data_IF_070491368571
#
_entry.id   IF_070491368571
#
_cell.length_a   1.000
_cell.length_b   1.000
_cell.length_c   1.000
_cell.angle_alpha   90.00
_cell.angle_beta   90.00
_cell.angle_gamma   90.00
#
_symmetry.space_group_name_H-M   'P 1'
#
loop_
_entity.id
_entity.type
_entity.pdbx_description
1 polymer ?
#
# COMPACT_ATOMS: atom_id res chain seq x y z
N UNK A 1 -3.57 24.98 -61.08
CA UNK A 1 -4.54 23.52 -60.89
C UNK A 1 -3.69 22.96 -60.08
N UNK A 2 -3.52 23.58 -58.97
CA UNK A 2 -2.87 21.63 -57.77
C UNK A 2 -2.40 22.63 -56.73
N UNK A 3 -3.56 23.09 -56.20
CA UNK A 3 -3.13 23.26 -54.52
C UNK A 3 -2.60 21.78 -53.89
N UNK A 4 -1.99 21.95 -53.08
CA UNK A 4 -0.65 20.81 -52.02
C UNK A 4 -1.39 20.90 -50.56
N UNK A 5 -2.43 20.59 -50.01
CA UNK A 5 -2.77 20.92 -49.23
C UNK A 5 -1.61 19.81 -48.07
N UNK A 6 -0.82 20.24 -47.29
CA UNK A 6 0.18 19.65 -46.62
C UNK A 6 -0.81 19.34 -45.40
N UNK A 7 -1.65 18.25 -44.89
CA UNK A 7 -2.36 18.08 -43.70
C UNK A 7 -0.96 17.63 -42.76
N UNK A 8 -0.79 18.50 -42.02
CA UNK A 8 0.13 17.93 -40.51
C UNK A 8 -1.06 17.06 -39.82
N UNK A 9 -0.44 16.32 -39.63
CA UNK A 9 -1.12 15.16 -38.51
C UNK A 9 -0.36 15.37 -37.31
N UNK A 10 -0.63 16.62 -36.47
CA UNK A 10 -0.93 16.96 -35.16
C UNK A 10 -1.64 15.18 -34.37
N UNK A 11 -0.85 14.19 -34.27
CA UNK A 11 -1.21 13.50 -33.28
C UNK A 11 -0.99 13.96 -32.09
N UNK A 12 -2.49 14.58 -31.47
CA UNK A 12 -2.36 14.96 -30.01
C UNK A 12 -2.26 13.41 -29.37
N UNK A 13 -0.81 13.53 -28.65
CA UNK A 13 -0.70 12.90 -27.47
C UNK A 13 -1.04 12.80 -26.71
N UNK A 14 -2.65 12.58 -26.79
CA UNK A 14 -3.65 12.41 -25.01
C UNK A 14 -2.57 11.62 -24.09
N UNK A 15 -1.90 12.37 -23.47
CA UNK A 15 -1.38 11.64 -22.20
C UNK A 15 -2.32 10.57 -21.89
N UNK A 16 -2.01 9.15 -21.96
CA UNK A 16 -2.72 8.04 -22.24
C UNK A 16 -3.42 7.43 -21.17
N UNK A 17 -3.02 8.24 -19.82
CA UNK A 17 -3.90 8.17 -18.97
C UNK A 17 -3.48 9.38 -17.47
N UNK A 18 -4.94 9.22 -17.12
CA UNK A 18 -4.19 10.73 -15.55
C UNK A 18 -3.79 9.87 -14.51
N UNK A 19 -2.70 9.92 -14.59
CA UNK A 19 -1.97 9.09 -12.87
C UNK A 19 -2.62 9.50 -11.99
N UNK A 20 -3.40 10.83 -12.03
CA UNK A 20 -4.40 10.85 -10.72
C UNK A 20 -5.69 9.93 -10.46
N UNK A 21 -5.85 9.37 -9.32
CA UNK A 21 -6.94 8.78 -9.23
C UNK A 21 -7.82 9.91 -7.85
N UNK A 22 -9.00 9.81 -8.76
CA UNK A 22 -9.91 10.03 -7.91
C UNK A 22 -10.28 9.70 -6.14
N UNK A 23 -9.63 8.72 -6.33
CA UNK A 23 -9.84 7.72 -4.70
C UNK A 23 -8.38 8.38 -4.26
N UNK A 24 -8.51 8.35 -2.70
CA UNK A 24 -7.27 8.72 -2.09
C UNK A 24 -6.21 7.83 -1.57
N UNK A 25 -6.10 6.46 -2.12
CA UNK A 25 -5.11 5.20 -1.43
C UNK A 25 -5.04 4.19 -2.41
N UNK A 26 -3.72 3.90 -2.12
CA UNK A 26 -3.38 2.61 -2.93
C UNK A 26 -2.94 1.62 -2.53
N UNK A 27 -2.92 0.42 -2.47
CA UNK A 27 -2.61 -0.82 -1.97
C UNK A 27 -1.17 -1.62 -2.04
N UNK A 28 -0.10 -1.91 -2.06
CA UNK A 28 1.10 -2.76 -2.40
C UNK A 28 0.55 -4.37 -2.31
N UNK A 29 0.61 -4.67 -3.55
CA UNK A 29 -0.44 -6.17 -3.32
C UNK A 29 1.51 -6.96 -3.93
N UNK A 30 2.05 -6.55 -2.89
CA UNK A 30 3.81 -7.13 -3.16
C UNK A 30 3.60 -8.98 -3.04
N UNK A 31 4.15 -8.86 -4.26
CA UNK A 31 4.71 -10.61 -4.88
C UNK A 31 3.62 -11.70 -5.45
N UNK A 32 1.87 -10.63 -5.49
CA UNK A 32 1.08 -10.84 -6.07
C UNK A 32 0.91 -11.34 -7.62
N UNK A 33 0.69 -12.63 -8.24
CA UNK A 33 0.10 -12.74 -9.60
C UNK A 33 -0.75 -11.84 -10.13
N UNK A 34 -0.52 -11.74 -11.46
CA UNK A 34 -1.29 -11.10 -12.30
C UNK A 34 -2.94 -10.72 -11.96
N UNK A 35 -3.36 -12.29 -12.28
CA UNK A 35 -4.48 -13.19 -12.64
C UNK A 35 -5.24 -13.19 -10.81
N UNK A 36 -4.33 -13.13 -10.20
CA UNK A 36 -5.15 -13.15 -8.94
C UNK A 36 -5.27 -11.74 -8.71
N UNK A 37 -4.36 -10.26 -8.67
CA UNK A 37 -4.92 -8.81 -8.77
C UNK A 37 -5.73 -8.22 -9.84
N UNK A 38 -5.80 -8.87 -10.80
CA UNK A 38 -6.98 -8.74 -11.79
C UNK A 38 -8.10 -8.77 -11.36
N UNK A 39 -8.47 -9.89 -10.46
CA UNK A 39 -9.75 -11.12 -10.08
C UNK A 39 -9.71 -9.93 -8.53
N UNK A 40 -8.87 -9.36 -7.97
CA UNK A 40 -8.62 -8.60 -7.26
C UNK A 40 -9.52 -7.07 -6.83
N UNK A 41 -8.87 -6.55 -8.08
CA UNK A 41 -9.56 -5.33 -8.59
C UNK A 41 -10.82 -5.33 -8.52
N UNK A 42 -11.49 -6.25 -9.34
CA UNK A 42 -12.85 -6.72 -9.54
C UNK A 42 -13.83 -6.54 -8.32
N UNK A 43 -13.17 -7.62 -7.64
CA UNK A 43 -14.03 -8.35 -6.63
C UNK A 43 -14.11 -7.38 -5.58
N UNK A 44 -12.94 -6.35 -4.94
CA UNK A 44 -12.66 -5.90 -3.89
C UNK A 44 -12.13 -4.62 -3.97
N UNK A 45 -11.19 -4.11 -4.40
CA UNK A 45 -10.46 -3.01 -4.68
C UNK A 45 -11.41 -1.96 -5.21
N UNK A 46 -12.63 -1.99 -6.45
CA UNK A 46 -13.25 -1.41 -7.25
C UNK A 46 -14.65 -0.95 -6.70
N UNK A 47 -14.81 -2.44 -5.83
CA UNK A 47 -15.96 -1.53 -4.81
C UNK A 47 -15.92 -1.03 -3.50
N UNK A 48 -14.37 -1.31 -3.18
CA UNK A 48 -14.28 -0.64 -1.57
C UNK A 48 -13.28 0.79 -1.71
N UNK A 49 -13.33 1.22 -3.08
CA UNK A 49 -13.02 2.36 -3.10
C UNK A 49 -11.44 2.69 -3.08
N UNK A 50 -10.64 1.98 -3.13
CA UNK A 50 -9.20 1.80 -3.79
C UNK A 50 -9.06 2.64 -4.78
N UNK A 51 -7.98 3.45 -5.02
CA UNK A 51 -7.44 3.83 -5.80
C UNK A 51 -6.35 3.25 -7.32
N UNK A 52 -5.93 2.63 -6.71
CA UNK A 52 -5.06 1.84 -7.36
C UNK A 52 -3.96 1.15 -6.81
N UNK A 53 -3.33 0.06 -7.48
CA UNK A 53 -1.97 -0.78 -6.59
C UNK A 53 -0.82 -0.92 -7.29
N UNK A 54 0.20 -0.76 -6.15
CA UNK A 54 1.41 -0.44 -6.77
C UNK A 54 1.57 -2.37 -6.66
N UNK A 55 2.23 -2.69 -8.14
CA UNK A 55 2.68 -3.84 -8.37
C UNK A 55 3.92 -4.16 -7.94
N UNK A 56 4.69 -5.63 -7.81
CA UNK A 56 5.79 -5.32 -7.67
C UNK A 56 6.47 -5.86 -9.21
N UNK A 57 8.08 -5.88 -9.19
CA UNK A 57 8.80 -5.30 -10.67
C UNK A 57 8.29 -6.25 -11.45
N UNK A 58 7.99 -5.68 -12.67
CA UNK A 58 7.10 -7.07 -13.70
C UNK A 58 8.26 -7.38 -14.61
N UNK A 59 9.28 -6.91 -14.71
CA UNK A 59 10.22 -6.87 -15.59
C UNK A 59 11.09 -8.31 -15.37
N UNK A 60 12.01 -8.48 -16.22
CA UNK A 60 12.65 -10.09 -15.94
C UNK A 60 13.67 -9.63 -15.45
N UNK A 61 13.42 -11.20 -14.43
CA UNK A 61 14.83 -10.75 -13.02
C UNK A 61 15.42 -11.93 -13.12
N UNK A 62 16.73 -11.99 -12.16
CA UNK A 62 17.57 -13.37 -11.65
C UNK A 62 15.96 -14.31 -10.92
N UNK A 63 16.85 -15.29 -11.47
CA UNK A 63 16.46 -16.63 -10.53
C UNK A 63 17.09 -17.12 -9.39
N UNK A 64 16.76 -16.89 -8.36
CA UNK A 64 18.14 -17.29 -6.79
C UNK A 64 17.41 -18.51 -6.42
N UNK A 65 17.92 -19.75 -6.44
CA UNK A 65 17.87 -21.22 -6.06
C UNK A 65 18.26 -21.66 -4.74
N UNK A 66 19.46 -21.16 -3.90
CA UNK A 66 20.44 -21.27 -2.77
C UNK A 66 19.78 -20.94 -1.97
N UNK A 67 18.63 -20.07 -1.35
CA UNK A 67 17.73 -19.39 -0.77
C UNK A 67 16.39 -19.72 -1.31
N UNK A 68 16.20 -20.51 -2.05
CA UNK A 68 14.74 -20.66 -2.42
C UNK A 68 14.00 -19.42 -2.50
N UNK A 69 14.30 -18.99 -4.01
CA UNK A 69 13.22 -17.96 -4.40
C UNK A 69 12.62 -16.27 -3.65
N UNK A 70 13.74 -16.36 -2.95
CA UNK A 70 14.17 -15.12 -1.88
C UNK A 70 13.01 -13.77 -2.61
N UNK A 71 12.10 -12.98 -2.06
CA UNK A 71 11.41 -11.69 -2.41
C UNK A 71 12.50 -10.63 -3.31
N UNK A 72 13.96 -10.60 -3.11
CA UNK A 72 14.74 -9.56 -3.52
C UNK A 72 15.30 -9.81 -4.69
N UNK A 73 15.23 -11.12 -5.38
CA UNK A 73 15.63 -11.39 -6.69
C UNK A 73 14.92 -10.52 -8.13
N UNK A 74 13.42 -10.43 -7.48
CA UNK A 74 12.88 -9.15 -8.16
C UNK A 74 13.35 -7.74 -8.20
N UNK A 75 14.57 -7.42 -7.64
CA UNK A 75 15.08 -6.50 -7.67
C UNK A 75 16.44 -6.10 -8.11
N UNK A 76 16.85 -7.37 -8.86
CA UNK A 76 17.83 -8.16 -9.88
C UNK A 76 17.32 -7.87 -11.42
N UNK A 77 16.92 -7.22 -11.74
CA UNK A 77 16.90 -7.04 -13.24
C UNK A 77 18.05 -7.66 -14.28
N UNK A 78 17.29 -8.27 -15.33
CA UNK A 78 18.07 -9.15 -16.35
C UNK A 78 18.10 -8.35 -17.17
N UNK A 79 15.95 -8.34 -17.87
CA UNK A 79 16.04 -7.37 -18.95
C UNK A 79 14.91 -7.11 -18.70
N UNK A 80 14.11 -5.95 -19.80
CA UNK A 80 12.64 -5.62 -19.40
C UNK A 80 11.47 -6.08 -20.48
N UNK A 81 11.99 -7.44 -20.62
CA UNK A 81 10.95 -8.74 -20.95
C UNK A 81 9.86 -7.90 -20.03
N UNK A 82 8.51 -8.54 -19.94
CA UNK A 82 7.60 -8.48 -19.00
C UNK A 82 7.10 -10.18 -18.79
N UNK A 83 8.39 -10.53 -18.09
CA UNK A 83 7.88 -11.47 -17.40
C UNK A 83 8.72 -12.03 -16.40
N UNK A 84 7.65 -12.68 -15.06
CA UNK A 84 8.49 -12.73 -13.56
C UNK A 84 7.47 -13.92 -12.79
N UNK A 85 7.90 -13.87 -11.69
CA UNK A 85 7.12 -14.92 -10.76
C UNK A 85 5.23 -14.98 -10.75
N UNK A 86 5.04 -13.48 -11.24
CA UNK A 86 3.82 -12.85 -10.94
C UNK A 86 2.65 -13.48 -12.35
N UNK A 87 3.48 -13.46 -13.61
CA UNK A 87 3.37 -13.88 -14.85
C UNK A 87 3.76 -13.21 -15.85
N UNK A 88 3.11 -13.77 -17.20
CA UNK A 88 3.55 -13.14 -18.44
C UNK A 88 2.97 -12.01 -19.11
N UNK A 89 3.29 -11.82 -20.05
CA UNK A 89 3.01 -10.01 -20.67
C UNK A 89 1.17 -9.78 -20.80
N UNK A 90 1.36 -10.77 -21.39
CA UNK A 90 -0.56 -10.84 -21.88
C UNK A 90 -1.00 -11.12 -20.63
N UNK A 91 -0.72 -12.05 -19.21
CA UNK A 91 -1.53 -11.57 -18.20
C UNK A 91 -1.55 -9.99 -17.27
N UNK A 92 0.19 -9.50 -17.35
CA UNK A 92 -0.27 -8.84 -17.22
C UNK A 92 -0.75 -7.06 -18.10
N UNK A 93 -0.79 -7.40 -19.21
CA UNK A 93 -1.84 -6.58 -19.71
C UNK A 93 -3.15 -7.06 -19.60
N UNK A 94 -3.52 -7.96 -19.41
CA UNK A 94 -5.44 -8.22 -18.79
C UNK A 94 -5.27 -7.50 -17.66
N UNK A 95 -4.55 -7.77 -16.40
CA UNK A 95 -4.80 -7.52 -15.02
C UNK A 95 -4.91 -5.66 -15.54
N UNK A 96 -3.89 -5.23 -16.33
CA UNK A 96 -3.98 -3.97 -16.12
C UNK A 96 -4.79 -2.99 -16.50
N UNK A 97 -6.10 -4.23 -18.11
CA UNK A 97 -7.25 -3.69 -18.72
C UNK A 97 -8.55 -3.89 -17.83
N UNK A 98 -8.40 -4.83 -16.91
CA UNK A 98 -9.38 -5.11 -16.36
C UNK A 98 -9.40 -4.47 -14.89
N UNK A 99 -8.25 -4.14 -14.02
CA UNK A 99 -8.27 -2.92 -13.09
C UNK A 99 -8.81 -1.76 -13.24
N UNK A 100 -8.23 -0.92 -14.79
CA UNK A 100 -8.48 0.15 -15.35
C UNK A 100 -9.95 0.51 -15.40
N UNK A 101 -10.66 -0.84 -15.82
CA UNK A 101 -11.74 -0.50 -16.32
C UNK A 101 -13.08 -0.55 -14.98
N UNK A 102 -12.63 -1.34 -13.70
CA UNK A 102 -13.08 -0.69 -12.45
C UNK A 102 -12.45 0.29 -11.64
N UNK A 103 -11.93 1.09 -12.71
CA UNK A 103 -11.24 2.89 -11.73
C UNK A 103 -10.21 2.18 -10.93
N UNK A 104 -9.17 1.36 -10.98
CA UNK A 104 -7.85 1.01 -9.89
C UNK A 104 -6.61 0.57 -11.13
N UNK A 105 -6.24 2.42 -10.88
CA UNK A 105 -4.82 1.99 -11.24
C UNK A 105 -3.90 1.38 -11.11
N UNK A 106 -2.81 0.91 -11.78
CA UNK A 106 -1.79 0.35 -11.61
C UNK A 106 -0.58 1.10 -11.56
N UNK A 107 0.26 1.29 -10.54
CA UNK A 107 2.10 1.77 -10.42
C UNK A 107 3.05 0.89 -10.47
N UNK A 108 3.47 0.77 -11.54
CA UNK A 108 4.63 -0.24 -11.50
C UNK A 108 5.60 -0.04 -10.92
N UNK A 109 6.20 -1.23 -9.87
CA UNK A 109 7.50 -0.72 -9.27
C UNK A 109 8.54 -1.14 -10.37
N UNK A 110 9.80 0.40 -10.82
CA UNK A 110 10.34 0.36 -11.81
C UNK A 110 12.04 0.42 -11.32
N UNK A 111 13.11 -0.80 -11.60
CA UNK A 111 14.06 -1.16 -10.98
C UNK A 111 14.87 -0.49 -12.36
N UNK A 112 15.58 0.69 -12.05
CA UNK A 112 15.59 1.13 -13.37
C UNK A 112 17.42 1.83 -13.02
N UNK A 113 17.51 1.28 -11.56
CA UNK A 113 19.13 1.97 -11.24
C UNK A 113 19.93 0.87 -11.85
N UNK A 114 20.23 -0.49 -11.59
CA UNK A 114 20.91 -1.20 -11.82
C UNK A 114 20.22 -2.66 -12.18
N UNK A 115 21.31 -3.80 -12.40
CA UNK A 115 20.90 -5.00 -13.37
C UNK A 115 21.34 -6.01 -11.98
N UNK A 116 21.33 -7.30 -11.88
CA UNK A 116 21.58 -8.22 -11.53
C UNK A 116 23.20 -7.84 -10.89
N UNK A 117 23.86 -8.66 -9.53
CA UNK A 117 24.66 -8.36 -9.40
C UNK A 117 25.61 -9.46 -9.72
N UNK A 118 25.38 -10.79 -9.79
CA UNK A 118 25.64 -12.15 -9.72
C UNK A 118 24.46 -13.20 -10.30
N UNK A 119 25.00 -14.65 -11.06
CA UNK A 119 23.80 -15.30 -11.13
C UNK A 119 24.22 -16.08 -12.58
N UNK A 120 23.21 -16.81 -13.01
CA UNK A 120 23.46 -17.59 -14.12
C UNK A 120 22.01 -17.92 -14.90
N UNK A 121 21.09 -17.68 -13.66
CA UNK A 121 19.52 -18.29 -14.88
C UNK A 121 18.67 -16.70 -14.88
N UNK A 122 17.70 -16.28 -15.42
CA UNK A 122 16.94 -15.70 -15.89
C UNK A 122 15.46 -16.29 -15.85
N UNK A 123 14.66 -15.10 -15.18
CA UNK A 123 13.31 -15.60 -15.04
C UNK A 123 12.45 -16.36 -16.20
N UNK A 124 12.89 -15.15 -17.60
CA UNK A 124 12.43 -15.40 -18.85
C UNK A 124 13.67 -16.38 -19.86
N UNK A 125 14.80 -16.70 -19.43
CA UNK A 125 15.42 -17.63 -20.27
C UNK A 125 16.49 -17.03 -20.90
N UNK A 126 16.21 -15.56 -20.59
CA UNK A 126 17.91 -14.04 -21.29
C UNK A 126 18.74 -14.88 -21.24
N UNK A 127 19.99 -14.83 -21.95
CA UNK A 127 20.91 -14.66 -21.64
C UNK A 127 21.74 -13.41 -20.82
N UNK A 128 22.84 -13.39 -19.98
CA UNK A 128 23.37 -12.39 -19.68
C UNK A 128 24.97 -13.10 -19.16
N UNK A 129 25.92 -12.22 -18.85
CA UNK A 129 26.88 -12.61 -17.58
C UNK A 129 27.59 -11.13 -17.25
N UNK A 130 26.65 -11.30 -15.96
CA UNK A 130 26.48 -10.64 -14.90
C UNK A 130 28.22 -9.93 -14.43
N UNK A 131 28.85 -10.95 -14.68
CA UNK A 131 30.45 -10.71 -14.19
C UNK A 131 31.08 -9.63 -15.00
N UNK A 132 30.91 -9.70 -16.24
CA UNK A 132 31.51 -9.46 -17.38
C UNK A 132 30.45 -8.04 -17.59
N UNK A 133 29.27 -7.65 -16.82
CA UNK A 133 28.23 -6.56 -17.05
C UNK A 133 27.70 -6.62 -18.45
N UNK A 134 28.20 -7.76 -18.74
CA UNK A 134 27.43 -8.14 -20.49
C UNK A 134 25.62 -8.49 -20.03
N UNK A 135 24.72 -7.12 -20.50
CA UNK A 135 23.24 -7.26 -20.61
C UNK A 135 22.60 -7.66 -21.60
N UNK A 136 22.61 -7.97 -23.00
CA UNK A 136 22.47 -8.11 -24.25
C UNK A 136 20.90 -7.90 -24.53
N UNK A 137 19.95 -7.95 -23.65
CA UNK A 137 18.43 -7.89 -24.39
C UNK A 137 18.04 -6.50 -24.10
N UNK A 138 19.07 -5.82 -23.02
CA UNK A 138 18.86 -4.27 -22.94
C UNK A 138 19.64 -3.46 -23.81
N UNK A 139 20.55 -4.02 -24.33
CA UNK A 139 21.79 -3.87 -24.96
C UNK A 139 22.93 -3.25 -23.96
N UNK A 140 22.72 -3.30 -22.87
CA UNK A 140 23.84 -2.88 -21.66
C UNK A 140 24.74 -3.75 -21.83
N UNK A 141 26.26 -3.23 -21.56
CA UNK A 141 27.62 -3.78 -21.56
C UNK A 141 28.35 -2.79 -20.22
N UNK A 142 29.56 -3.32 -20.19
CA UNK A 142 30.38 -2.40 -19.12
C UNK A 142 30.65 -1.08 -18.58
N UNK A 143 30.40 -0.66 -20.19
CA UNK A 143 30.38 0.92 -20.69
C UNK A 143 29.27 1.94 -20.34
N UNK A 144 28.22 1.38 -19.97
CA UNK A 144 27.04 1.37 -19.42
C UNK A 144 26.49 1.73 -18.03
N UNK A 145 27.52 0.92 -17.18
CA UNK A 145 27.68 0.91 -15.21
C UNK A 145 28.90 2.11 -15.14
N UNK A 146 27.63 2.52 -13.96
CA UNK A 146 28.95 3.54 -13.15
C UNK A 146 30.29 3.00 -13.05
N UNK A 147 31.40 3.49 -13.22
CA UNK A 147 32.64 3.34 -13.00
C UNK A 147 32.99 3.49 -11.12
N UNK A 148 32.21 3.73 -10.42
CA UNK A 148 32.55 3.87 -9.05
C UNK A 148 33.19 5.33 -9.26
N UNK A 149 33.70 6.67 -9.79
CA UNK A 149 33.45 8.14 -9.89
C UNK A 149 32.62 8.70 -8.82
N UNK A 150 31.67 8.65 -8.96
CA UNK A 150 30.80 9.72 -8.48
C UNK A 150 30.24 8.59 -7.60
N UNK A 151 30.68 9.77 -6.28
CA UNK A 151 30.66 9.69 -4.77
C UNK A 151 29.45 10.62 -4.89
N UNK A 152 28.17 10.48 -4.89
CA UNK A 152 27.04 11.13 -3.99
C UNK A 152 26.92 11.31 -2.79
N UNK A 153 27.65 12.24 -1.78
CA UNK A 153 27.65 12.71 -0.39
C UNK A 153 26.16 12.59 -0.09
N UNK A 154 25.88 11.77 0.73
CA UNK A 154 23.94 11.32 1.19
C UNK A 154 23.87 13.00 1.59
N UNK A 155 23.33 14.16 0.95
CA UNK A 155 22.65 15.17 1.64
C UNK A 155 21.56 15.37 2.15
N UNK A 156 21.91 15.45 3.74
CA UNK A 156 20.92 16.05 4.16
C UNK A 156 18.67 16.51 4.47
N UNK A 157 18.47 16.47 5.28
CA UNK A 157 17.14 16.57 6.06
C UNK A 157 16.43 17.72 5.62
N UNK A 158 15.38 17.61 5.06
CA UNK A 158 14.34 19.03 4.73
C UNK A 158 13.02 19.28 5.45
N UNK A 159 12.13 19.58 6.65
CA UNK A 159 11.45 19.96 7.30
C UNK A 159 10.36 20.42 6.22
N UNK A 160 9.19 20.25 6.69
CA UNK A 160 8.17 20.89 7.78
C UNK A 160 7.72 20.61 9.05
N UNK A 161 7.90 21.26 9.99
CA UNK A 161 7.57 21.17 11.30
C UNK A 161 8.49 20.00 12.17
N UNK A 162 8.20 18.79 11.58
CA UNK A 162 9.22 17.63 11.85
C UNK A 162 10.27 16.91 11.06
N UNK A 163 10.56 18.12 9.85
CA UNK A 163 11.61 17.43 8.89
C UNK A 163 10.98 16.87 7.79
N UNK A 164 9.77 16.77 7.22
CA UNK A 164 8.78 16.42 6.46
C UNK A 164 9.00 17.00 5.13
N UNK A 165 9.09 16.05 3.78
CA UNK A 165 8.46 16.83 2.57
C UNK A 165 7.25 17.33 2.36
N UNK A 166 6.98 18.49 1.96
CA UNK A 166 5.34 19.12 1.82
C UNK A 166 4.77 17.86 1.01
N UNK A 167 3.15 18.00 1.56
CA UNK A 167 2.12 16.97 1.52
C UNK A 167 1.91 16.77 0.22
N UNK A 168 2.06 17.93 -0.44
CA UNK A 168 1.56 17.50 -2.41
C UNK A 168 2.61 16.93 -3.20
N UNK A 169 3.90 16.89 -2.52
CA UNK A 169 5.23 15.66 -3.06
C UNK A 169 5.58 14.22 -1.98
N UNK A 170 4.64 14.45 -1.39
CA UNK A 170 5.08 13.25 -0.25
C UNK A 170 3.96 11.83 -1.13
N UNK A 171 4.72 10.61 -0.49
CA UNK A 171 4.07 9.18 -0.44
C UNK A 171 4.48 9.03 0.92
N UNK A 172 3.21 8.76 1.15
CA UNK A 172 3.09 8.02 2.99
C UNK A 172 2.92 6.41 3.05
N UNK A 173 3.77 6.06 3.84
CA UNK A 173 3.51 4.55 4.53
C UNK A 173 3.90 4.25 5.98
N UNK A 174 3.44 3.37 6.51
CA UNK A 174 3.67 2.96 7.78
C UNK A 174 5.23 2.30 7.56
N UNK A 175 4.70 1.43 6.73
CA UNK A 175 5.86 -0.01 6.39
C UNK A 175 5.83 0.02 5.12
N UNK A 176 6.98 -0.72 4.66
CA UNK A 176 7.05 -1.14 2.61
C UNK A 176 7.80 -2.32 2.98
N UNK A 177 7.50 -3.19 2.13
CA UNK A 177 8.26 -4.24 1.78
C UNK A 177 9.43 -4.67 2.12
N UNK A 178 10.76 -3.54 2.44
CA UNK A 178 11.83 -3.81 2.87
C UNK A 178 11.79 -3.38 5.04
N UNK A 179 11.27 -2.32 4.77
CA UNK A 179 11.27 -2.17 6.60
C UNK A 179 10.39 -3.37 7.53
N UNK A 180 9.40 -3.65 7.03
CA UNK A 180 8.49 -4.14 7.51
C UNK A 180 9.40 -5.67 7.88
N UNK A 181 10.75 -5.91 7.60
CA UNK A 181 11.57 -7.14 7.67
C UNK A 181 12.97 -6.63 8.42
N UNK A 182 12.82 -5.69 9.04
CA UNK A 182 14.22 -4.98 9.38
C UNK A 182 15.08 -4.28 8.34
N UNK A 183 15.01 -4.60 7.24
CA UNK A 183 15.63 -3.67 6.04
C UNK A 183 15.47 -2.96 5.86
N UNK A 184 16.76 -1.78 5.64
CA UNK A 184 16.12 -0.18 4.82
C UNK A 184 16.50 0.84 6.39
N UNK A 185 14.72 1.70 5.96
CA UNK A 185 14.88 3.07 7.02
C UNK A 185 13.96 3.11 8.15
N UNK A 186 14.18 2.87 9.49
CA UNK A 186 13.42 2.84 10.61
C UNK A 186 13.65 1.66 11.48
N UNK A 187 13.98 0.88 10.99
CA UNK A 187 14.40 -0.24 11.85
C UNK A 187 13.24 -1.06 13.04
N UNK A 188 14.09 -1.72 13.92
CA UNK A 188 12.73 -1.50 14.95
C UNK A 188 12.30 -1.34 15.82
N UNK A 189 11.98 0.16 15.14
CA UNK A 189 10.55 1.43 15.22
C UNK A 189 9.56 0.98 14.19
N UNK A 190 9.67 0.25 13.14
CA UNK A 190 8.63 -0.47 12.28
C UNK A 190 7.81 -1.34 12.94
N UNK A 191 5.78 -0.28 13.32
CA UNK A 191 5.03 -1.34 14.22
C UNK A 191 4.72 -2.54 12.64
N UNK A 192 3.97 -3.72 12.38
CA UNK A 192 4.45 -4.64 11.89
C UNK A 192 2.77 -5.25 12.41
N UNK A 193 2.08 -4.93 13.30
CA UNK A 193 1.14 -6.10 13.70
C UNK A 193 0.40 -5.21 14.67
N UNK A 194 0.21 -5.00 15.84
CA UNK A 194 -0.55 -4.70 16.67
C UNK A 194 -1.02 -3.39 16.43
N UNK A 195 0.08 -1.93 16.26
CA UNK A 195 -0.15 -0.62 16.04
C UNK A 195 -0.96 -0.29 14.99
N UNK A 196 -0.41 -0.68 13.86
CA UNK A 196 -1.03 -0.91 12.33
C UNK A 196 -2.99 -0.49 12.53
N UNK A 197 -3.47 -1.40 13.23
CA UNK A 197 -4.66 -1.26 13.45
C UNK A 197 -5.16 0.11 13.95
N UNK A 198 -3.96 0.96 14.71
CA UNK A 198 -4.33 2.39 15.45
C UNK A 198 -3.92 3.87 13.82
N UNK A 199 -4.73 3.31 13.32
CA UNK A 199 -5.59 4.04 12.01
C UNK A 199 -4.19 5.15 11.66
N UNK A 200 -2.63 5.41 11.44
CA UNK A 200 -1.99 6.32 11.31
C UNK A 200 -1.16 5.99 9.71
N UNK A 201 -2.02 4.81 8.71
CA UNK A 201 -1.47 4.40 7.60
C UNK A 201 -1.89 3.83 6.62
N UNK A 202 -2.30 4.29 5.56
CA UNK A 202 -2.97 3.99 4.19
C UNK A 202 -2.19 3.92 3.46
N UNK A 203 -0.93 2.97 3.34
CA UNK A 203 -0.15 1.92 2.81
C UNK A 203 0.00 1.11 3.73
N UNK A 204 -0.32 -0.41 3.15
CA UNK A 204 -0.15 -1.28 3.65
C UNK A 204 0.63 -2.69 3.43
N UNK A 205 1.61 -2.74 3.26
CA UNK A 205 2.89 -3.91 2.64
C UNK A 205 2.18 -5.32 3.32
N UNK A 206 2.19 -6.35 3.18
CA UNK A 206 2.09 -7.50 3.90
C UNK A 206 2.99 -8.14 4.39
N UNK A 207 2.78 -8.17 5.43
CA UNK A 207 3.78 -9.30 5.94
C UNK A 207 3.40 -10.56 5.81
N UNK A 208 4.70 -10.94 4.81
CA UNK A 208 5.05 -12.13 4.86
C UNK A 208 5.35 -12.69 6.29
N UNK A 209 4.65 -13.99 7.04
CA UNK A 209 4.78 -14.48 8.15
C UNK A 209 5.76 -14.17 8.73
N UNK A 210 5.77 -13.31 9.54
CA UNK A 210 6.83 -13.07 10.69
C UNK A 210 7.06 -13.92 11.45
N UNK A 211 7.82 -14.60 11.85
CA UNK A 211 7.42 -15.83 12.72
C UNK A 211 8.13 -14.59 14.25
N UNK A 212 7.02 -14.53 15.21
CA UNK A 212 7.27 -14.07 16.11
C UNK A 212 8.07 -14.75 17.05
N UNK A 213 9.17 -13.99 17.39
CA UNK A 213 10.09 -14.26 18.56
C UNK A 213 11.14 -12.95 18.56
N UNK A 214 10.49 -12.25 19.79
CA UNK A 214 10.71 -10.72 20.52
C UNK A 214 11.15 -9.61 19.74
N UNK A 215 10.87 -8.65 19.76
CA UNK A 215 10.98 -7.02 19.08
C UNK A 215 12.37 -6.76 19.12
N UNK A 216 13.45 -7.83 19.53
CA UNK A 216 14.72 -7.34 19.83
C UNK A 216 15.44 -8.08 18.00
N UNK A 217 14.91 -9.06 17.89
CA UNK A 217 16.07 -10.29 16.18
C UNK A 217 15.60 -9.82 15.31
N UNK A 218 16.85 -9.38 14.36
CA UNK A 218 16.99 -9.43 13.22
C UNK A 218 15.57 -10.69 13.14
N UNK A 219 14.83 -10.79 11.87
CA UNK A 219 14.27 -11.80 11.35
C UNK A 219 14.97 -12.46 10.55
N UNK A 220 14.82 -14.16 11.20
CA UNK A 220 15.70 -14.98 10.72
C UNK A 220 15.56 -15.17 9.50
N UNK A 221 14.34 -14.98 8.81
CA UNK A 221 14.04 -15.39 7.65
C UNK A 221 13.63 -14.44 6.90
N UNK A 222 14.17 -12.77 7.27
CA UNK A 222 14.33 -11.59 6.00
C UNK A 222 14.55 -11.84 4.36
N UNK A 223 14.47 -12.68 4.13
CA UNK A 223 14.96 -13.64 2.79
C UNK A 223 13.67 -13.94 2.35
N UNK A 224 12.86 -14.48 2.90
CA UNK A 224 11.62 -15.42 2.11
C UNK A 224 10.90 -14.64 0.97
N UNK A 225 10.62 -15.48 0.04
CA UNK A 225 9.78 -15.26 -1.18
C UNK A 225 8.48 -15.50 -0.49
N UNK A 226 7.34 -15.13 -1.53
CA UNK A 226 6.32 -15.35 -1.10
C UNK A 226 5.35 -16.64 -0.89
N UNK A 227 4.28 -17.42 -0.38
CA UNK A 227 3.63 -18.34 -0.71
C UNK A 227 3.84 -19.04 -1.79
N UNK A 228 4.75 -20.03 -1.75
CA UNK A 228 5.08 -21.14 -3.30
C UNK A 228 4.76 -22.19 -3.43
N UNK A 229 4.88 -23.06 -4.33
CA UNK A 229 4.46 -24.28 -4.61
C UNK A 229 5.98 -24.87 -4.73
N UNK A 230 5.98 -26.27 -4.48
CA UNK A 230 7.47 -26.96 -4.55
C UNK A 230 8.45 -27.01 -5.26
N UNK A 231 7.89 -25.91 -6.78
CA UNK A 231 8.70 -25.79 -8.11
C UNK A 231 8.82 -24.63 -7.88
N UNK A 232 9.01 -23.48 -6.42
CA UNK A 232 9.20 -21.94 -6.54
C UNK A 232 7.88 -21.02 -7.02
N UNK A 233 6.32 -21.69 -7.87
CA UNK A 233 5.63 -20.57 -8.32
C UNK A 233 5.11 -20.11 -7.64
N UNK A 234 5.01 -19.49 -7.29
CA UNK A 234 4.10 -18.86 -6.31
C UNK A 234 2.33 -18.70 -6.36
N UNK A 235 1.94 -19.36 -5.34
CA UNK A 235 0.72 -19.82 -5.22
C UNK A 235 -0.33 -19.08 -5.36
N UNK A 236 -2.19 -19.15 -5.35
CA UNK A 236 -2.59 -18.31 -5.91
C UNK A 236 -3.06 -17.49 -4.36
N UNK A 237 -3.97 -16.83 -4.52
CA UNK A 237 -4.67 -16.09 -3.08
C UNK A 237 -6.22 -16.40 -3.17
N UNK A 238 -6.27 -17.54 -2.02
CA UNK A 238 -7.69 -18.11 -1.91
C UNK A 238 -8.27 -16.98 -0.76
N UNK A 239 -9.48 -16.78 -1.04
CA UNK A 239 -10.48 -16.12 -0.21
C UNK A 239 -11.39 -16.79 0.46
N UNK A 240 -11.39 -16.74 2.02
CA UNK A 240 -11.78 -17.14 2.81
C UNK A 240 -13.20 -17.09 3.25
N UNK A 241 -14.25 -17.19 3.45
CA UNK A 241 -15.61 -17.34 3.92
C UNK A 241 -16.17 -15.54 4.88
N UNK A 242 -15.09 -15.53 5.57
CA UNK A 242 -14.77 -14.52 6.32
C UNK A 242 -14.08 -12.93 5.53
N UNK A 243 -13.97 -13.45 4.19
CA UNK A 243 -13.37 -12.53 3.47
C UNK A 243 -12.37 -11.96 3.78
N UNK A 244 -11.43 -13.09 4.61
CA UNK A 244 -9.78 -12.76 5.20
C UNK A 244 -9.07 -13.95 3.27
N UNK A 245 -7.74 -13.97 3.80
CA UNK A 245 -7.21 -14.57 2.73
C UNK A 245 -6.34 -15.72 3.38
N UNK A 246 -6.77 -16.99 2.44
CA UNK A 246 -5.41 -18.31 2.68
C UNK A 246 -4.19 -18.59 2.17
N UNK A 247 -3.75 -19.57 2.71
CA UNK A 247 -2.37 -20.01 1.89
C UNK A 247 -1.60 -19.01 2.44
N UNK A 248 -1.03 -18.30 3.28
CA UNK A 248 0.16 -17.56 4.18
C UNK A 248 0.11 -16.44 3.73
N UNK A 249 -1.06 -15.48 2.61
CA UNK A 249 -1.38 -14.18 2.06
C UNK A 249 -2.31 -13.66 3.52
N UNK A 250 -1.85 -12.32 4.38
CA UNK A 250 -2.04 -11.76 5.70
C UNK A 250 -3.62 -10.46 4.72
N UNK A 251 -3.08 -9.86 3.94
CA UNK A 251 -4.48 -8.84 3.03
C UNK A 251 -4.61 -8.20 4.23
N UNK A 252 -4.17 -7.48 5.09
CA UNK A 252 -4.26 -6.46 5.58
C UNK A 252 -5.56 -5.50 4.90
N UNK A 253 -4.87 -5.26 3.85
CA UNK A 253 -6.26 -4.27 2.88
C UNK A 253 -7.47 -5.25 2.90
N UNK A 254 -7.60 -6.29 3.59
CA UNK A 254 -8.72 -6.62 3.75
C UNK A 254 -9.41 -6.54 5.02
N UNK A 255 -8.59 -5.96 6.11
CA UNK A 255 -8.82 -6.18 7.35
C UNK A 255 -10.08 -4.76 7.66
N UNK A 256 -11.17 -4.88 8.38
CA UNK A 256 -12.07 -3.93 8.65
C UNK A 256 -12.02 -2.88 8.96
N UNK A 257 -11.37 -2.74 9.86
CA UNK A 257 -10.52 -1.64 10.06
C UNK A 257 -9.99 -0.77 9.10
N UNK A 258 -8.91 -1.31 8.35
CA UNK A 258 -7.89 -0.54 7.39
C UNK A 258 -9.12 -0.12 6.18
N UNK A 259 -9.89 -1.32 5.59
CA UNK A 259 -10.41 -1.46 4.39
C UNK A 259 -11.66 -0.17 4.30
N UNK A 260 -12.75 0.02 6.08
CA UNK A 260 -13.32 1.03 6.33
C UNK A 260 -12.40 2.72 6.60
N UNK A 261 -10.78 2.73 6.82
CA UNK A 261 -10.31 3.98 6.91
C UNK A 261 -9.52 4.50 5.55
N UNK A 262 -9.88 3.64 4.54
CA UNK A 262 -9.75 3.96 3.24
C UNK A 262 -11.31 4.39 2.66
N UNK A 263 -12.18 3.91 2.72
CA UNK A 263 -13.50 4.15 2.68
C UNK A 263 -13.59 5.90 3.38
N UNK A 264 -13.23 5.86 4.86
CA UNK A 264 -13.08 7.41 5.31
C UNK A 264 -12.22 8.43 5.05
N UNK A 265 -11.38 8.23 4.32
CA UNK A 265 -10.22 9.25 3.43
C UNK A 265 -11.02 9.63 2.32
N UNK A 266 -11.94 8.86 1.38
CA UNK A 266 -12.48 8.82 0.08
C UNK A 266 -13.68 9.37 0.62
N UNK A 267 -14.26 10.04 1.99
CA UNK A 267 -15.28 10.35 2.46
C UNK A 267 -14.89 12.03 3.19
N UNK A 268 -13.79 12.43 3.52
CA UNK A 268 -13.47 13.24 4.26
C UNK A 268 -12.38 13.90 3.28
N UNK A 269 -12.15 13.43 1.98
CA UNK A 269 -11.17 14.18 1.12
C UNK A 269 -11.24 15.55 0.72
N UNK A 270 -10.71 16.03 0.88
CA UNK A 270 -10.39 17.96 0.61
C UNK A 270 -11.03 18.69 1.80
N UNK A 271 -11.41 17.96 2.98
CA UNK A 271 -11.77 18.99 4.14
C UNK A 271 -10.44 19.06 5.51
N UNK A 272 -10.48 20.55 5.31
CA UNK A 272 -9.78 21.08 6.22
C UNK A 272 -9.24 19.62 7.93
N UNK A 273 -7.81 19.63 8.46
CA UNK A 273 -7.66 19.04 9.66
C UNK A 273 -8.49 20.22 11.08
N UNK A 274 -9.16 19.51 11.60
CA UNK A 274 -10.17 20.70 12.81
C UNK A 274 -10.26 19.55 14.09
N UNK A 275 -10.76 20.62 14.97
CA UNK A 275 -11.28 20.73 16.09
C UNK A 275 -10.38 19.47 16.91
N UNK A 276 -8.78 19.61 17.32
CA UNK A 276 -7.69 18.88 17.69
C UNK A 276 -8.27 18.84 18.93
N UNK A 277 -7.87 17.85 19.91
CA UNK A 277 -8.06 17.77 21.34
C UNK A 277 -6.94 16.28 21.40
N UNK A 278 -6.39 17.03 22.59
CA UNK A 278 -5.29 15.83 23.29
C UNK A 278 -5.45 16.06 25.07
N UNK A 279 -5.57 15.24 25.65
CA UNK A 279 -5.05 15.35 27.04
C UNK A 279 -3.90 15.41 27.59
N UNK A 280 -2.61 15.31 26.92
CA UNK A 280 -1.34 16.03 27.28
C UNK A 280 -0.48 14.43 27.33
N UNK A 281 -1.07 13.51 27.10
CA UNK A 281 -0.64 11.97 26.85
C UNK A 281 -0.87 11.67 25.94
N UNK A 282 -1.63 10.13 25.91
CA UNK A 282 -1.80 9.66 24.73
C UNK A 282 -2.60 9.31 24.25
N UNK A 283 -4.59 10.61 24.67
CA UNK A 283 -5.40 10.34 23.69
C UNK A 283 -5.52 11.52 23.25
N UNK A 284 -6.18 11.39 21.83
CA UNK A 284 -6.37 12.68 21.29
C UNK A 284 -7.35 12.51 19.99
N UNK A 285 -8.01 12.96 19.69
CA UNK A 285 -9.10 13.44 18.61
C UNK A 285 -8.96 14.65 17.72
N UNK A 286 -9.44 14.29 16.41
CA UNK A 286 -9.53 15.42 15.49
C UNK A 286 -10.65 15.12 14.68
N UNK A 287 -10.49 15.89 13.42
CA UNK A 287 -11.97 15.58 12.91
C UNK A 287 -11.50 16.17 11.34
N UNK A 288 -12.10 16.31 10.21
CA UNK A 288 -12.03 16.38 9.04
C UNK A 288 -12.93 17.02 8.67
N UNK A 289 -12.88 18.30 8.80
CA UNK A 289 -14.16 19.45 8.62
C UNK A 289 -15.58 19.07 9.21
N UNK A 290 -16.11 18.68 8.30
CA UNK A 290 -17.67 18.40 9.00
C UNK A 290 -18.48 17.43 8.42
N UNK A 291 -17.30 16.08 8.27
CA UNK A 291 -17.42 14.52 7.39
C UNK A 291 -16.26 13.97 8.06
N UNK A 292 -16.04 13.94 8.91
CA UNK A 292 -15.16 12.60 9.57
C UNK A 292 -15.17 13.15 11.32
N UNK A 293 -14.09 12.21 11.92
CA UNK A 293 -14.02 12.81 13.26
C UNK A 293 -13.60 11.59 13.79
N UNK A 294 -12.36 10.87 14.26
CA UNK A 294 -11.54 10.27 15.03
C UNK A 294 -11.12 10.29 16.00
N UNK A 295 -10.75 9.67 17.26
CA UNK A 295 -10.57 9.56 18.33
C UNK A 295 -9.76 8.40 18.95
N UNK A 296 -8.82 8.38 19.82
CA UNK A 296 -7.35 7.62 19.85
C UNK A 296 -7.71 7.44 21.28
N UNK A 297 -7.27 5.92 21.95
CA UNK A 297 -6.64 6.16 23.47
C UNK A 297 -5.29 4.87 23.34
N UNK A 298 -4.51 5.63 23.56
CA UNK A 298 -3.12 4.92 23.81
C UNK A 298 -2.73 4.86 25.40
N UNK A 299 -3.62 5.25 26.38
CA UNK A 299 -2.88 5.54 27.79
C UNK A 299 -3.45 4.18 27.94
N UNK A 300 -2.66 3.81 29.15
CA UNK A 300 -3.43 2.53 30.36
C UNK A 300 -4.80 3.27 30.79
N UNK A 301 -5.23 3.59 30.15
CA UNK A 301 -6.54 4.03 31.47
C UNK A 301 -7.54 4.42 30.02
N UNK A 302 -8.80 4.18 30.80
CA UNK A 302 -10.05 4.43 30.26
C UNK A 302 -10.45 5.97 29.43
N UNK A 303 -10.60 6.31 28.25
CA UNK A 303 -10.91 7.64 27.81
C UNK A 303 -12.47 7.32 28.12
N UNK A 304 -13.06 8.61 28.54
CA UNK A 304 -14.16 8.96 29.17
C UNK A 304 -14.44 10.40 29.05
N UNK A 305 -14.59 10.87 27.61
CA UNK A 305 -14.77 12.71 27.72
C UNK A 305 -16.03 12.99 26.52
N UNK A 306 -16.55 14.10 26.51
CA UNK A 306 -17.40 14.94 25.87
C UNK A 306 -16.58 15.64 24.98
N UNK A 307 -16.53 15.21 22.98
CA UNK A 307 -15.43 15.90 22.24
C UNK A 307 -16.46 16.57 21.35
N UNK A 308 -15.76 17.28 20.92
CA UNK A 308 -16.11 18.20 19.73
C UNK A 308 -15.84 17.40 18.71
N UNK A 309 -17.36 17.23 17.76
CA UNK A 309 -16.76 16.15 16.52
C UNK A 309 -16.60 17.30 15.47
N UNK A 310 -16.98 18.12 15.09
CA UNK A 310 -17.95 19.28 14.07
C UNK A 310 -18.62 18.48 12.81
N UNK A 311 -19.17 17.22 13.46
CA UNK A 311 -20.47 16.43 12.62
C UNK A 311 -21.69 17.00 12.78
N UNK A 312 -22.57 17.24 11.99
CA UNK A 312 -24.03 16.88 12.02
C UNK A 312 -24.36 16.34 13.13
N UNK A 313 -25.77 16.70 14.18
CA UNK A 313 -26.51 15.74 14.99
C UNK A 313 -26.72 14.47 13.62
N UNK A 314 -26.90 13.42 14.77
CA UNK A 314 -27.36 12.54 14.40
C UNK A 314 -26.70 10.99 14.84
N UNK A 315 -26.96 9.86 14.55
CA UNK A 315 -26.27 9.18 14.91
C UNK A 315 -25.52 7.86 13.94
N UNK A 316 -24.12 7.71 14.38
CA UNK A 316 -23.02 7.17 13.62
C UNK A 316 -22.41 5.63 14.01
N UNK A 317 -22.09 4.54 13.36
CA UNK A 317 -21.71 3.63 12.58
C UNK A 317 -20.11 4.06 13.27
N UNK A 318 -19.22 3.43 14.53
CA UNK A 318 -18.46 3.29 14.17
C UNK A 318 -17.20 2.15 13.52
N UNK A 319 -17.01 2.81 12.69
CA UNK A 319 -16.15 2.15 11.19
C UNK A 319 -15.10 0.83 11.77
N UNK A 320 -14.44 1.18 12.98
CA UNK A 320 -13.60 0.31 13.82
C UNK A 320 -14.03 -1.17 14.16
N UNK A 321 -14.91 -0.65 15.03
CA UNK A 321 -15.83 -2.17 15.79
C UNK A 321 -16.94 -2.59 14.56
N UNK A 322 -16.95 -2.34 13.63
CA UNK A 322 -18.14 -2.58 12.61
C UNK A 322 -18.40 -1.87 11.18
N UNK A 323 -19.39 -2.18 11.33
CA UNK A 323 -19.72 -0.85 9.57
C UNK A 323 -21.26 -0.81 9.89
N UNK A 324 -21.84 -0.35 9.14
CA UNK A 324 -22.96 0.37 8.53
C UNK A 324 -23.65 -0.81 7.70
N UNK A 325 -24.79 -1.89 7.87
CA UNK A 325 -25.20 -2.19 7.17
C UNK A 325 -26.35 -2.85 6.83
N UNK A 326 -27.29 -2.74 5.66
CA UNK A 326 -28.93 -2.66 5.98
C UNK A 326 -29.33 -1.72 6.84
N UNK A 327 -29.07 -0.48 7.22
CA UNK A 327 -29.56 0.14 8.04
C UNK A 327 -29.50 0.28 9.44
N UNK A 328 -28.51 -0.30 9.75
CA UNK A 328 -28.06 -0.78 11.28
C UNK A 328 -26.70 -0.69 11.52
N UNK A 329 -25.50 -0.48 12.32
CA UNK A 329 -24.49 -0.70 13.02
C UNK A 329 -24.03 -2.00 13.31
N UNK A 330 -23.29 -2.77 13.21
CA UNK A 330 -22.57 -4.16 13.49
C UNK A 330 -22.13 -3.83 14.38
N UNK A 331 -21.08 -2.85 14.95
CA UNK A 331 -20.41 -2.75 16.05
C UNK A 331 -20.45 -0.68 16.92
N UNK A 332 -19.86 -0.66 17.55
CA UNK A 332 -20.40 0.56 18.42
C UNK A 332 -21.18 1.68 17.44
N UNK A 333 -22.03 2.37 18.37
CA UNK A 333 -22.42 3.53 17.70
C UNK A 333 -21.92 4.66 18.58
N UNK A 334 -21.71 6.07 17.97
CA UNK A 334 -21.75 7.35 18.24
C UNK A 334 -22.98 7.90 18.06
N UNK A 335 -23.48 8.78 19.32
CA UNK A 335 -24.56 9.77 19.03
C UNK A 335 -23.77 11.12 19.07
N UNK A 336 -24.04 12.03 18.31
CA UNK A 336 -24.06 13.14 17.79
C UNK A 336 -24.82 14.40 18.27
N UNK A 337 -24.66 15.05 19.12
CA UNK A 337 -25.52 16.38 19.91
C UNK A 337 -26.07 17.16 18.67
N UNK A 338 -27.04 17.91 19.08
CA UNK A 338 -27.34 19.40 18.32
C UNK A 338 -26.12 20.36 18.54
N UNK A 339 -25.34 20.50 19.41
CA UNK A 339 -24.14 21.13 19.93
C UNK A 339 -22.62 20.29 18.94
N UNK A 340 -22.98 19.37 18.01
CA UNK A 340 -22.07 18.65 17.70
C UNK A 340 -21.19 18.00 18.41
N UNK A 341 -21.28 17.91 19.87
CA UNK A 341 -20.12 16.94 20.60
C UNK A 341 -20.69 15.79 20.73
N UNK A 342 -20.07 14.55 20.83
CA UNK A 342 -20.38 12.96 21.22
C UNK A 342 -19.50 12.67 22.75
N UNK A 343 -20.52 12.39 23.54
CA UNK A 343 -19.73 11.71 24.77
C UNK A 343 -19.23 10.08 24.30
N UNK A 344 -17.84 10.54 24.06
CA UNK A 344 -16.84 8.86 23.82
C UNK A 344 -16.43 8.35 25.24
N UNK A 345 -16.52 7.01 24.69
CA UNK A 345 -16.07 5.80 26.08
C UNK A 345 -14.64 4.94 25.34
N UNK A 346 -13.70 4.58 25.59
CA UNK A 346 -13.04 3.68 24.93
C UNK A 346 -11.76 3.22 26.25
N UNK A 347 -12.04 1.72 26.66
CA UNK A 347 -10.91 1.37 27.41
C UNK A 347 -9.99 0.66 26.54
N UNK A 348 -8.94 0.81 27.42
CA UNK A 348 -7.53 0.65 26.92
C UNK A 348 -7.16 -1.08 26.77
N UNK A 349 -8.69 -1.28 27.39
CA UNK A 349 -8.37 -2.54 27.06
C UNK A 349 -9.57 -3.67 25.78
N UNK A 350 -9.58 -2.21 24.77
CA UNK A 350 -10.48 -2.57 23.85
C UNK A 350 -10.02 -3.48 23.02
N UNK A 351 -10.01 -4.26 22.06
CA UNK A 351 -9.16 -4.96 20.37
C UNK A 351 -8.75 -3.91 19.99
N UNK A 352 -9.33 -2.82 19.48
CA UNK A 352 -9.27 -1.23 18.49
C UNK A 352 -9.47 -0.33 18.96
N UNK A 353 -8.66 0.02 20.26
CA UNK A 353 -8.80 1.29 21.20
C UNK A 353 -8.69 2.31 20.50
N UNK A 354 -9.94 2.99 19.75
CA UNK A 354 -9.87 3.78 18.67
C UNK A 354 -11.39 3.96 18.16
N UNK A 355 -11.73 5.09 17.98
CA UNK A 355 -13.04 5.18 17.20
C UNK A 355 -12.96 6.28 15.63
N UNK A 356 -13.84 5.46 14.46
CA UNK A 356 -13.62 6.59 13.53
C UNK A 356 -14.95 6.59 13.07
N UNK A 357 -15.88 7.54 12.42
CA UNK A 357 -16.79 7.77 12.16
C UNK A 357 -16.93 8.98 11.37
N UNK A 358 -17.68 9.12 10.30
CA UNK A 358 -17.99 9.76 9.14
C UNK A 358 -19.52 10.07 8.48
N UNK A 359 -19.74 11.10 7.53
CA UNK A 359 -20.78 11.28 7.08
C UNK A 359 -21.60 10.20 6.35
N UNK A 360 -20.99 9.06 5.45
CA UNK A 360 -21.68 7.80 5.54
C UNK A 360 -22.00 7.24 6.31
N UNK A 361 -21.50 6.52 7.20
CA UNK A 361 -21.63 5.95 8.54
C UNK A 361 -22.69 6.57 9.23
N UNK A 362 -23.87 7.81 9.28
CA UNK A 362 -24.50 8.10 9.71
C UNK A 362 -25.77 7.79 9.01
N UNK A 363 -26.76 7.70 9.90
CA UNK A 363 -28.47 7.00 9.85
C UNK A 363 -28.88 8.17 9.74
#
# INVERSE_FOLDING_TARGET
MKLLILAALFRFSFAQFDPNTKRTAIVHLFEWRWADLAAECERYLGPNGFGGVQISPPSESIIVTDRWHPWWQRYQPIGYNLCSSSGNENELRDMITRCNNVGVNIYADAVINHMCGAGTHSSCGSYFDANNKDFPIVPYFYLDFNDGKCSIGSGQNWDEDWGFMPSDKALVFADNHENQRGRGVGGASIVTSQALQNGCSLYVGPPIWISQSNVQQQDQNDWQGPPSNSDGSTKPVPINPDSTCGDGWVCEHRWCQIKNMVAFRNVVNGQAFSNWWDNGSNQISFSHGSKGFIVFNNDDWELNETLSTGLPAGTYCDVISGQKESGRCTGKQVVVGGDGRASIRISNQEEDPFIAIHADSKF
#
